data_IF_015089481717
#
_entry.id   IF_015089481717
#
_cell.length_a   1.000
_cell.length_b   1.000
_cell.length_c   1.000
_cell.angle_alpha   90.00
_cell.angle_beta   90.00
_cell.angle_gamma   90.00
#
_symmetry.space_group_name_H-M   'P 1'
#
loop_
_entity.id
_entity.type
_entity.pdbx_description
1 polymer ?
#
# COMPACT_ATOMS: atom_id res chain seq x y z
N UNK A 1 -15.01 32.16 -13.59
CA UNK A 1 -14.38 32.75 -12.79
C UNK A 1 -14.80 31.64 -11.99
N UNK A 2 -12.96 31.83 -11.27
CA UNK A 2 -12.58 30.54 -10.16
C UNK A 2 -12.72 28.76 -10.48
N UNK A 3 -11.53 28.38 -11.33
CA UNK A 3 -10.76 27.50 -11.28
C UNK A 3 -9.57 27.33 -10.99
N UNK A 4 -9.41 27.91 -9.65
CA UNK A 4 -8.05 27.93 -9.29
C UNK A 4 -7.47 27.22 -8.39
N UNK A 5 -8.67 26.44 -7.37
CA UNK A 5 -8.27 25.67 -6.26
C UNK A 5 -8.52 23.79 -6.20
N UNK A 6 -8.76 23.63 -7.57
CA UNK A 6 -8.95 21.71 -8.21
C UNK A 6 -7.99 21.20 -8.35
N UNK A 7 -6.62 22.75 -8.81
CA UNK A 7 -5.61 22.00 -9.46
C UNK A 7 -4.34 22.32 -7.88
N UNK A 8 -4.77 22.57 -6.74
CA UNK A 8 -3.95 21.91 -5.90
C UNK A 8 -3.76 20.66 -5.96
N UNK A 9 -2.29 19.87 -6.38
CA UNK A 9 -2.76 18.55 -6.18
C UNK A 9 -2.39 18.21 -4.15
N UNK A 10 -3.28 17.96 -4.03
CA UNK A 10 -2.99 17.73 -2.46
C UNK A 10 -2.39 16.47 -2.68
N UNK A 11 -1.42 16.60 -1.42
CA UNK A 11 0.01 15.45 -1.39
C UNK A 11 -1.01 14.06 -1.33
N UNK A 12 -0.94 13.19 -2.06
CA UNK A 12 -1.43 11.85 -1.35
C UNK A 12 -1.07 10.94 -0.31
N UNK A 13 -1.42 10.79 1.02
CA UNK A 13 -0.63 10.08 1.64
C UNK A 13 -0.23 11.05 3.03
N UNK A 14 -0.86 12.68 2.97
CA UNK A 14 -0.22 13.22 4.67
C UNK A 14 -1.16 12.71 5.52
N UNK A 15 -1.73 12.23 5.40
CA UNK A 15 -2.68 11.34 6.70
C UNK A 15 -1.83 10.72 7.19
N UNK A 16 -1.46 9.63 6.35
CA UNK A 16 -0.44 8.12 6.40
C UNK A 16 0.61 8.81 7.16
N UNK A 17 1.51 10.01 6.66
CA UNK A 17 2.72 10.26 7.13
C UNK A 17 2.67 10.84 8.56
N UNK A 18 1.19 11.71 8.73
CA UNK A 18 0.75 12.11 9.80
C UNK A 18 0.97 11.02 10.85
N UNK A 19 0.04 10.42 10.75
CA UNK A 19 -0.18 9.18 11.67
C UNK A 19 1.22 8.10 12.00
N UNK A 20 2.11 8.05 11.51
CA UNK A 20 3.46 7.74 11.03
C UNK A 20 4.09 8.58 12.42
N UNK A 21 4.39 10.23 12.12
CA UNK A 21 4.80 10.95 12.86
C UNK A 21 4.25 10.58 14.16
N UNK A 22 3.00 10.76 14.35
CA UNK A 22 2.38 10.69 15.71
C UNK A 22 2.79 9.38 16.41
N UNK A 23 2.55 7.97 15.86
CA UNK A 23 2.99 7.02 16.06
C UNK A 23 4.33 7.05 16.78
N UNK A 24 5.12 7.31 15.36
CA UNK A 24 6.60 7.65 16.11
C UNK A 24 6.93 7.89 17.49
N UNK A 25 6.28 9.42 17.82
CA UNK A 25 6.73 10.21 18.75
C UNK A 25 6.04 9.90 20.14
N UNK A 26 4.54 9.24 19.57
CA UNK A 26 4.19 8.11 20.87
C UNK A 26 5.21 7.13 21.59
N UNK A 27 5.58 6.08 20.10
CA UNK A 27 6.60 4.96 20.57
C UNK A 27 7.84 5.68 21.04
N UNK A 28 8.41 6.76 20.75
CA UNK A 28 9.08 7.44 21.55
C UNK A 28 9.13 7.85 23.08
N UNK A 29 8.45 8.32 23.05
CA UNK A 29 8.09 8.78 24.83
C UNK A 29 8.01 7.15 25.52
N UNK A 30 7.16 6.41 24.94
CA UNK A 30 6.98 5.29 26.15
C UNK A 30 8.44 4.50 25.81
N UNK A 31 9.74 4.81 25.26
CA UNK A 31 10.73 3.83 25.48
C UNK A 31 10.57 2.66 24.52
N UNK A 32 9.55 2.33 23.70
CA UNK A 32 9.38 1.44 22.66
C UNK A 32 10.40 1.68 21.61
N UNK A 33 10.65 2.69 21.44
CA UNK A 33 11.57 2.73 20.11
C UNK A 33 12.66 3.96 20.91
N UNK A 34 13.97 3.46 20.15
CA UNK A 34 15.07 3.91 20.06
C UNK A 34 14.67 5.92 19.37
N UNK A 35 15.24 6.30 20.43
CA UNK A 35 14.99 8.07 19.25
C UNK A 35 16.10 8.17 18.48
N UNK A 36 15.56 8.34 16.90
CA UNK A 36 16.88 8.29 16.10
C UNK A 36 17.19 10.02 16.32
N UNK A 37 18.76 10.05 15.94
CA UNK A 37 19.43 11.47 16.16
C UNK A 37 19.83 12.11 14.73
N UNK A 38 19.68 11.39 13.59
CA UNK A 38 19.50 12.11 12.26
C UNK A 38 18.34 11.74 11.51
N UNK A 39 18.19 13.20 11.33
CA UNK A 39 17.10 13.67 10.49
C UNK A 39 16.48 13.25 9.05
N UNK A 40 17.86 12.99 9.03
CA UNK A 40 18.19 11.62 6.80
C UNK A 40 16.85 10.56 7.18
N UNK A 41 17.49 9.81 8.10
CA UNK A 41 16.88 8.56 8.40
C UNK A 41 15.27 8.94 8.78
N UNK A 42 15.09 9.89 9.34
CA UNK A 42 13.76 10.41 10.03
C UNK A 42 12.40 10.41 9.17
N UNK A 43 13.16 11.69 8.26
CA UNK A 43 12.73 11.90 6.80
C UNK A 43 13.12 11.16 5.59
N UNK A 44 13.47 9.26 5.95
CA UNK A 44 13.53 8.36 5.02
C UNK A 44 12.23 7.57 5.18
N UNK A 45 12.16 7.29 6.88
CA UNK A 45 11.07 6.78 7.49
C UNK A 45 10.04 7.00 7.28
N UNK A 46 9.64 8.66 7.60
CA UNK A 46 8.35 9.30 7.05
C UNK A 46 8.11 9.62 5.65
N UNK A 47 9.08 9.47 4.72
CA UNK A 47 8.85 9.39 3.17
C UNK A 47 9.04 8.28 2.67
N UNK A 48 8.99 6.89 3.15
CA UNK A 48 8.94 5.57 2.83
C UNK A 48 7.63 5.63 1.37
N UNK A 49 7.73 5.41 0.47
CA UNK A 49 7.29 5.28 -0.50
C UNK A 49 6.24 4.34 -0.23
N UNK A 50 6.64 2.77 -0.13
CA UNK A 50 5.84 1.89 0.24
C UNK A 50 5.15 2.00 1.25
N UNK A 51 4.96 2.94 2.32
CA UNK A 51 4.44 2.92 3.55
C UNK A 51 3.51 3.98 3.08
N UNK A 52 3.84 5.22 2.67
CA UNK A 52 2.86 6.48 1.80
C UNK A 52 1.24 6.22 1.43
N UNK A 53 1.62 5.45 0.52
CA UNK A 53 0.33 5.08 -0.66
C UNK A 53 -0.54 4.23 0.06
N UNK A 54 -0.35 2.88 0.06
CA UNK A 54 -1.41 1.89 0.83
C UNK A 54 -0.57 0.90 1.85
N UNK A 55 0.15 1.56 2.78
CA UNK A 55 0.73 0.49 3.53
C UNK A 55 0.04 0.35 5.16
N UNK A 56 0.57 -0.78 6.01
CA UNK A 56 -0.01 -0.57 7.19
C UNK A 56 1.12 0.63 8.19
N UNK A 57 0.18 0.56 9.09
CA UNK A 57 0.90 1.87 9.42
C UNK A 57 2.43 1.03 9.83
N UNK A 58 3.21 1.48 9.49
CA UNK A 58 4.59 0.64 10.07
C UNK A 58 4.71 0.80 11.52
N UNK A 59 5.67 0.44 12.24
CA UNK A 59 6.29 0.75 13.85
C UNK A 59 7.57 1.01 13.55
N UNK A 60 7.78 2.29 13.86
CA UNK A 60 9.49 2.69 14.04
C UNK A 60 9.91 1.81 14.55
N UNK A 61 9.94 1.23 15.60
CA UNK A 61 11.24 0.35 16.04
C UNK A 61 10.62 -0.94 14.80
N UNK A 62 10.48 -1.06 14.03
CA UNK A 62 10.59 -2.44 13.21
C UNK A 62 11.06 -1.51 11.78
N UNK A 63 10.80 -0.44 11.33
CA UNK A 63 11.41 -0.08 10.27
C UNK A 63 12.48 0.62 10.16
N UNK A 64 12.83 1.45 11.31
CA UNK A 64 14.30 2.40 11.08
C UNK A 64 15.30 1.18 11.31
N UNK A 65 15.22 -0.38 12.31
CA UNK A 65 16.46 -1.08 12.25
C UNK A 65 16.82 -1.56 10.93
N UNK A 66 15.75 -1.96 10.35
CA UNK A 66 15.72 -2.39 8.85
C UNK A 66 16.36 -1.43 7.85
N UNK A 67 15.81 -0.32 8.24
CA UNK A 67 16.57 1.00 7.02
C UNK A 67 17.88 1.13 7.42
N UNK A 68 18.49 0.94 8.17
CA UNK A 68 20.18 0.89 8.68
C UNK A 68 20.94 -0.11 8.33
N UNK A 69 19.84 -1.48 8.52
CA UNK A 69 20.89 -2.78 8.27
C UNK A 69 21.61 -2.95 6.66
N UNK A 70 22.62 -3.20 6.93
CA UNK A 70 23.40 -3.98 5.48
C UNK A 70 22.90 -4.53 4.55
N UNK A 71 22.29 -4.44 3.53
CA UNK A 71 22.02 -5.18 2.52
C UNK A 71 22.71 -5.30 1.48
N UNK A 72 22.88 -6.51 1.52
CA UNK A 72 23.96 -7.41 0.64
C UNK A 72 23.24 -7.84 -0.75
N UNK A 73 23.43 -7.54 -1.76
CA UNK A 73 23.02 -8.07 -3.13
C UNK A 73 22.76 -9.80 -3.25
N UNK A 74 21.66 -10.25 -3.05
CA UNK A 74 21.37 -12.02 -2.95
C UNK A 74 20.18 -11.82 -4.54
N UNK A 75 20.70 -12.43 -5.54
CA UNK A 75 20.51 -13.15 -6.51
C UNK A 75 19.29 -13.88 -6.40
N UNK A 76 18.83 -14.64 -5.90
CA UNK A 76 17.94 -15.45 -5.28
C UNK A 76 16.88 -14.82 -4.76
N UNK A 77 17.15 -14.07 -3.78
CA UNK A 77 16.16 -13.15 -3.08
C UNK A 77 15.60 -11.94 -4.07
N UNK A 78 16.32 -11.80 -5.00
CA UNK A 78 15.74 -10.76 -6.42
C UNK A 78 14.65 -11.23 -6.76
N UNK A 79 15.54 -12.55 -7.83
CA UNK A 79 14.43 -13.69 -8.05
C UNK A 79 13.36 -14.13 -7.96
N UNK A 80 13.03 -14.04 -6.52
CA UNK A 80 11.91 -14.74 -6.07
C UNK A 80 11.00 -13.59 -5.36
N UNK A 81 11.85 -12.12 -5.26
CA UNK A 81 10.68 -11.05 -5.37
C UNK A 81 10.12 -10.34 -6.52
N UNK A 82 11.09 -10.89 -7.76
CA UNK A 82 10.01 -10.26 -9.27
C UNK A 82 9.60 -11.44 -9.44
N UNK A 83 9.51 -12.40 -9.38
CA UNK A 83 8.47 -13.52 -9.90
C UNK A 83 7.16 -13.24 -9.15
N UNK A 84 6.91 -12.48 -7.55
CA UNK A 84 6.45 -12.24 -6.83
C UNK A 84 5.46 -11.08 -7.73
N UNK A 85 6.35 -10.08 -7.84
CA UNK A 85 5.82 -9.17 -8.89
C UNK A 85 4.71 -9.30 -9.84
N UNK A 86 5.65 -10.45 -10.65
CA UNK A 86 5.21 -10.41 -11.83
C UNK A 86 4.10 -11.51 -11.80
N UNK A 87 3.85 -12.37 -10.71
CA UNK A 87 2.53 -13.28 -10.60
C UNK A 87 1.63 -12.01 -9.73
N UNK A 88 1.91 -10.93 -8.95
CA UNK A 88 0.68 -9.73 -9.13
C UNK A 88 0.55 -9.05 -10.28
N UNK A 89 1.37 -8.37 -10.73
CA UNK A 89 0.79 -7.68 -11.87
C UNK A 89 -0.01 -8.71 -12.73
N UNK A 90 0.14 -9.80 -12.65
CA UNK A 90 -0.57 -11.16 -14.05
C UNK A 90 -2.06 -11.04 -13.48
N UNK A 91 -2.09 -10.51 -11.99
CA UNK A 91 -3.39 -11.19 -11.00
C UNK A 91 -4.21 -9.72 -11.71
N UNK A 92 -3.25 -8.46 -11.40
CA UNK A 92 -3.83 -7.30 -11.55
C UNK A 92 -4.34 -6.95 -13.15
N UNK A 93 -3.46 -7.62 -14.41
CA UNK A 93 -4.01 -7.23 -15.73
C UNK A 93 -5.16 -7.92 -16.08
N UNK A 94 -5.23 -9.53 -16.00
CA UNK A 94 -5.61 -10.57 -16.26
C UNK A 94 -6.83 -10.33 -15.66
N UNK A 95 -6.97 -10.45 -14.18
CA UNK A 95 -8.50 -10.64 -13.60
C UNK A 95 -9.04 -8.99 -13.30
N UNK A 96 -8.10 -8.15 -13.32
CA UNK A 96 -8.80 -7.03 -13.10
C UNK A 96 -9.19 -6.31 -13.67
N UNK A 97 -8.65 -6.50 -14.85
CA UNK A 97 -8.92 -5.68 -15.96
C UNK A 97 -9.87 -6.17 -17.08
N UNK A 98 -10.37 -7.13 -16.63
CA UNK A 98 -11.25 -7.74 -17.43
C UNK A 98 -12.70 -7.48 -16.73
N UNK A 99 -12.34 -7.93 -15.52
CA UNK A 99 -14.16 -7.33 -14.60
C UNK A 99 -14.28 -6.20 -14.72
N UNK A 100 -13.50 -5.12 -14.33
CA UNK A 100 -13.61 -3.66 -14.72
C UNK A 100 -14.23 -3.25 -16.33
N UNK A 101 -13.79 -4.08 -17.31
CA UNK A 101 -15.05 -4.20 -18.29
C UNK A 101 -16.15 -4.44 -18.35
N UNK A 102 -16.67 -5.10 -17.24
CA UNK A 102 -17.92 -5.51 -17.13
C UNK A 102 -18.75 -4.49 -16.36
N UNK A 103 -18.24 -4.02 -15.32
CA UNK A 103 -18.26 -3.17 -14.23
C UNK A 103 -18.43 -2.33 -15.06
N UNK A 104 -17.73 -1.31 -15.76
CA UNK A 104 -17.97 0.05 -16.38
C UNK A 104 -19.26 -0.53 -17.68
N UNK A 105 -19.53 -1.08 -18.53
CA UNK A 105 -20.58 -1.60 -19.08
C UNK A 105 -22.11 -1.41 -18.34
N UNK A 106 -22.27 -2.30 -17.51
CA UNK A 106 -23.41 -1.99 -16.45
C UNK A 106 -23.57 -0.83 -15.79
N UNK A 107 -22.66 -0.73 -15.35
CA UNK A 107 -22.79 0.38 -13.97
C UNK A 107 -23.60 1.82 -14.58
N UNK A 108 -23.13 2.16 -15.95
CA UNK A 108 -23.31 3.52 -16.55
C UNK A 108 -24.90 3.41 -16.77
N UNK A 109 -25.08 2.16 -17.38
CA UNK A 109 -26.47 1.86 -18.31
C UNK A 109 -27.26 1.09 -17.23
N UNK A 110 -27.40 1.38 -15.76
CA UNK A 110 -27.84 0.30 -14.94
C UNK A 110 -29.41 0.32 -15.04
N UNK A 111 -30.41 1.53 -15.39
CA UNK A 111 -31.63 1.57 -15.99
C UNK A 111 -32.12 0.55 -17.18
N UNK A 112 -31.11 -0.04 -17.84
CA UNK A 112 -31.80 -1.08 -18.84
C UNK A 112 -31.62 -2.16 -18.33
N UNK A 113 -30.60 -2.98 -17.46
CA UNK A 113 -30.49 -3.94 -16.73
C UNK A 113 -31.49 -4.59 -16.01
N UNK A 114 -31.82 -5.73 -15.89
CA UNK A 114 -32.50 -6.26 -14.78
C UNK A 114 -31.75 -6.21 -13.48
N UNK A 115 -32.81 -6.17 -12.38
CA UNK A 115 -32.43 -6.70 -10.60
C UNK A 115 -31.09 -7.73 -10.65
N UNK A 116 -31.65 -9.12 -11.19
CA UNK A 116 -30.56 -9.73 -10.78
C UNK A 116 -28.73 -9.81 -11.63
N UNK A 117 -28.91 -9.03 -12.93
CA UNK A 117 -27.85 -8.51 -13.34
C UNK A 117 -26.83 -7.91 -12.57
N UNK A 118 -27.95 -6.25 -12.28
CA UNK A 118 -27.14 -5.96 -11.35
C UNK A 118 -26.23 -6.57 -10.09
N UNK A 119 -26.79 -7.22 -9.57
CA UNK A 119 -26.42 -7.96 -8.06
C UNK A 119 -25.29 -8.32 -8.28
N UNK A 120 -25.45 -9.55 -9.44
CA UNK A 120 -24.27 -10.36 -9.70
C UNK A 120 -23.38 -9.08 -10.01
N UNK A 121 -23.53 -8.05 -11.19
CA UNK A 121 -22.31 -7.21 -11.10
C UNK A 121 -21.82 -6.40 -9.68
N UNK A 122 -22.46 -6.11 -9.11
CA UNK A 122 -22.12 -5.63 -7.78
C UNK A 122 -21.14 -6.40 -6.96
N UNK A 123 -21.71 -7.56 -6.71
CA UNK A 123 -20.84 -8.68 -5.83
C UNK A 123 -19.44 -8.77 -6.97
N UNK A 124 -19.23 -8.77 -8.11
CA UNK A 124 -17.98 -9.29 -8.70
C UNK A 124 -17.03 -7.88 -8.76
N UNK A 125 -17.87 -6.69 -8.95
CA UNK A 125 -16.97 -5.65 -8.20
C UNK A 125 -16.75 -5.46 -7.14
N UNK A 126 -17.66 -6.14 -5.81
CA UNK A 126 -16.96 -6.05 -4.68
C UNK A 126 -15.50 -7.00 -4.62
N UNK A 127 -15.63 -8.28 -5.35
CA UNK A 127 -14.65 -9.21 -5.27
C UNK A 127 -13.29 -8.32 -5.94
N UNK A 128 -13.45 -7.83 -7.27
CA UNK A 128 -12.68 -6.62 -7.81
C UNK A 128 -11.98 -6.03 -6.78
N UNK A 129 -12.40 -5.35 -5.90
CA UNK A 129 -11.59 -4.09 -5.23
C UNK A 129 -10.74 -4.40 -4.51
N UNK A 130 -11.39 -5.77 -3.80
CA UNK A 130 -10.94 -6.40 -2.55
C UNK A 130 -9.72 -7.00 -3.40
N UNK A 131 -9.54 -8.06 -4.77
CA UNK A 131 -8.62 -8.09 -5.27
C UNK A 131 -7.67 -7.16 -5.38
N UNK A 132 -8.20 -6.39 -5.86
CA UNK A 132 -6.73 -4.96 -6.13
C UNK A 132 -6.27 -4.34 -4.68
N UNK A 133 -7.06 -4.38 -3.81
CA UNK A 133 -6.85 -3.87 -2.43
C UNK A 133 -5.64 -4.62 -1.59
N UNK A 134 -5.55 -6.49 -2.45
CA UNK A 134 -4.60 -7.48 -1.82
C UNK A 134 -3.01 -6.78 -2.64
N UNK A 135 -2.50 -5.13 -2.45
CA UNK A 135 -1.19 -5.33 -2.58
C UNK A 135 -0.66 -7.12 -2.29
N UNK A 136 0.41 -7.76 -3.50
CA UNK A 136 1.06 -9.06 -3.10
C UNK A 136 2.23 -8.64 -2.56
N UNK A 137 2.05 -7.71 -0.98
CA UNK A 137 3.36 -7.45 0.55
C UNK A 137 3.45 -9.19 0.57
N UNK A 138 4.78 -10.34 0.28
CA UNK A 138 4.90 -10.89 0.80
C UNK A 138 4.85 -10.44 2.18
N UNK A 139 4.72 -11.66 2.97
CA UNK A 139 4.59 -10.94 4.74
C UNK A 139 6.18 -11.96 4.38
N UNK A 140 7.43 -10.89 4.72
CA UNK A 140 8.99 -11.14 4.67
C UNK A 140 8.93 -11.86 5.91
N UNK A 141 8.85 -13.12 6.03
CA UNK A 141 9.98 -13.90 7.26
C UNK A 141 10.89 -12.97 7.74
N UNK A 142 10.45 -12.36 8.35
CA UNK A 142 11.46 -11.25 9.96
C UNK A 142 12.26 -12.44 10.23
N UNK A 143 13.51 -12.40 9.90
CA UNK A 143 14.25 -13.68 11.16
C UNK A 143 14.05 -13.25 12.51
N UNK A 144 13.88 -14.63 13.05
CA UNK A 144 13.78 -14.29 14.92
C UNK A 144 14.68 -13.36 15.07
N UNK A 145 14.65 -12.50 15.65
CA UNK A 145 15.22 -11.53 16.33
C UNK A 145 15.69 -12.27 17.53
N UNK A 146 16.47 -13.06 18.12
CA UNK A 146 16.72 -13.69 19.34
C UNK A 146 16.38 -12.50 20.54
N UNK A 147 15.38 -13.20 21.09
CA UNK A 147 15.29 -12.68 22.59
C UNK A 147 15.01 -14.18 23.33
#
# INVERSE_FOLDING_TARGET
>A
MLHGWRAVAMPLGISFTSFAAIAYLIDATRGDCEVETSFIRLALFLNFFATVTQGPICRAGALLPQLSAEHRFDAARTVRALRLYALGLFKYIAVADVLNMVVDTVFPHYADYSAPMLILTAVMYYFLSVFQSFPAIPRFPVPPVLV
#
